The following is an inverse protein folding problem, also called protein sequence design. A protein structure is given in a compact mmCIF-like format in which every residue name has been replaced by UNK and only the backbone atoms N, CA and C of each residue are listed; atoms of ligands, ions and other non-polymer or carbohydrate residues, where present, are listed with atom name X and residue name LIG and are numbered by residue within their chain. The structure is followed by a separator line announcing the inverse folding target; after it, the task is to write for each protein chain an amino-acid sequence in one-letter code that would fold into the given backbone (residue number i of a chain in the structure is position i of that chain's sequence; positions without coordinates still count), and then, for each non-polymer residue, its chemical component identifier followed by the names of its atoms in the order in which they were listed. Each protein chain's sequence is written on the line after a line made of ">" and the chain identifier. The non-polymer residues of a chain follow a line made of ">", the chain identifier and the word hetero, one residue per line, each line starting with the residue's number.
data_IF_119818360240
#
_entry.id   IF_119818360240
#
_cell.length_a   1.000
_cell.length_b   1.000
_cell.length_c   1.000
_cell.angle_alpha   90.00
_cell.angle_beta   90.00
_cell.angle_gamma   90.00
#
_symmetry.space_group_name_H-M   'P 1'
#
loop_
_entity.id
_entity.type
_entity.pdbx_description
1 polymer ?
#
# COMPACT_ATOMS: atom_id res chain seq x y z
N UNK A 1 -21.07 -3.43 -30.41
CA UNK A 1 -20.84 -2.31 -29.79
C UNK A 1 -19.88 -2.45 -28.84
N UNK A 2 -18.59 -2.22 -28.61
CA UNK A 2 -17.89 -2.56 -27.64
C UNK A 2 -17.62 -1.19 -27.12
N UNK A 3 -18.32 -1.62 -26.01
CA UNK A 3 -17.92 -0.32 -24.65
C UNK A 3 -16.76 -0.19 -24.41
N UNK A 4 -15.81 1.20 -24.72
CA UNK A 4 -14.65 1.51 -24.49
C UNK A 4 -14.57 1.64 -22.98
N UNK A 5 -14.79 0.95 -22.30
CA UNK A 5 -14.73 1.49 -20.74
C UNK A 5 -13.63 2.25 -20.20
N UNK A 6 -13.71 3.80 -20.43
CA UNK A 6 -12.29 4.65 -20.00
C UNK A 6 -12.27 4.19 -18.59
N UNK A 7 -10.80 3.82 -18.45
CA UNK A 7 -10.55 2.90 -17.47
C UNK A 7 -9.45 4.05 -16.67
N UNK A 8 -10.15 4.71 -15.35
CA UNK A 8 -9.16 5.70 -14.47
C UNK A 8 -8.26 5.07 -14.05
N UNK A 9 -6.95 5.75 -14.30
CA UNK A 9 -5.58 5.66 -13.61
C UNK A 9 -5.79 5.94 -11.73
N UNK A 10 -5.94 5.06 -11.56
CA UNK A 10 -6.19 4.91 -9.63
C UNK A 10 -5.38 6.26 -8.68
N UNK A 11 -4.23 6.48 -9.59
CA UNK A 11 -3.18 7.66 -8.43
C UNK A 11 -3.20 9.02 -8.89
N UNK A 12 -3.06 8.93 -10.42
CA UNK A 12 -2.97 10.32 -11.62
C UNK A 12 -4.65 11.10 -11.77
N UNK A 13 -5.83 9.81 -11.75
CA UNK A 13 -6.32 10.40 -11.89
C UNK A 13 -6.80 10.48 -13.60
N UNK A 14 -5.88 10.03 -14.50
CA UNK A 14 -5.79 10.20 -15.91
C UNK A 14 -6.71 9.07 -16.56
N UNK A 15 -7.60 9.53 -17.24
CA UNK A 15 -8.13 8.21 -18.67
C UNK A 15 -7.02 8.03 -19.36
N UNK A 16 -7.05 6.11 -19.02
CA UNK A 16 -6.12 5.32 -19.68
C UNK A 16 -6.96 4.62 -20.75
N UNK A 17 -6.34 4.36 -22.23
CA UNK A 17 -6.62 3.73 -23.50
C UNK A 17 -6.20 2.09 -22.86
N UNK A 18 -7.04 1.15 -23.41
CA UNK A 18 -6.93 -0.34 -22.94
C UNK A 18 -5.62 -0.94 -22.88
N UNK A 19 -4.71 -0.19 -24.42
CA UNK A 19 -3.20 -0.88 -24.09
C UNK A 19 -2.59 0.10 -23.09
N UNK A 20 -2.61 0.94 -22.46
CA UNK A 20 -2.27 1.74 -21.67
C UNK A 20 -2.37 0.82 -20.23
N UNK A 21 -3.68 0.57 -19.82
CA UNK A 21 -3.91 -0.47 -18.17
C UNK A 21 -3.04 -1.13 -17.91
N UNK A 22 -1.94 -0.97 -17.13
CA UNK A 22 -1.79 -2.07 -16.53
C UNK A 22 -2.06 -2.08 -14.45
N UNK A 23 -2.42 -3.28 -14.33
CA UNK A 23 -2.67 -3.59 -13.36
C UNK A 23 -2.27 -4.21 -12.09
N UNK A 24 -1.94 -3.61 -10.98
CA UNK A 24 -1.25 -3.58 -10.24
C UNK A 24 -1.97 -3.84 -8.60
N UNK A 25 -1.18 -4.19 -7.46
CA UNK A 25 -1.68 -4.19 -6.31
C UNK A 25 -1.99 -2.34 -5.71
N UNK A 26 -2.95 -2.10 -4.98
CA UNK A 26 -3.06 -0.96 -4.98
C UNK A 26 -2.00 -0.38 -3.64
N UNK A 27 -1.72 0.70 -3.81
CA UNK A 27 -0.75 1.67 -2.47
C UNK A 27 -0.99 1.37 -1.42
N UNK A 28 -0.88 0.46 -0.24
CA UNK A 28 -1.58 0.40 1.09
C UNK A 28 -0.40 1.96 1.48
N UNK A 29 -1.06 2.69 2.21
CA UNK A 29 0.12 3.37 3.07
C UNK A 29 -0.12 2.99 4.52
N UNK A 30 0.85 3.14 5.50
CA UNK A 30 1.25 2.71 6.66
C UNK A 30 0.23 2.99 7.54
N UNK A 31 -0.14 4.55 7.64
CA UNK A 31 -1.41 4.77 8.40
C UNK A 31 -2.91 4.17 7.81
N UNK A 32 -3.13 3.94 6.53
CA UNK A 32 -4.37 2.49 5.96
C UNK A 32 -4.00 1.61 6.94
N UNK A 33 -2.59 0.83 6.91
CA UNK A 33 -2.24 -0.72 7.08
C UNK A 33 -2.63 -0.52 9.18
N UNK A 34 -1.99 0.13 9.77
CA UNK A 34 -2.75 0.55 11.47
C UNK A 34 -3.93 0.74 11.27
N UNK A 35 -5.01 1.81 10.37
CA UNK A 35 -6.07 1.92 10.80
C UNK A 35 -7.14 0.60 10.23
N UNK A 36 -6.76 -0.29 9.21
CA UNK A 36 -7.21 -1.78 9.03
C UNK A 36 -7.05 -2.44 10.24
N UNK A 37 -5.61 -2.65 10.83
CA UNK A 37 -5.12 -3.45 11.78
C UNK A 37 -6.24 -3.37 13.08
N UNK A 38 -6.30 -2.32 13.72
CA UNK A 38 -7.18 -1.55 14.19
C UNK A 38 -8.65 -1.73 14.26
N UNK A 39 -9.28 -1.54 12.76
CA UNK A 39 -10.83 -1.68 12.79
C UNK A 39 -11.23 -2.77 12.16
N UNK A 40 -10.45 -4.12 11.85
CA UNK A 40 -10.79 -4.95 10.97
C UNK A 40 -9.50 -5.51 10.86
N UNK A 41 -9.15 -6.12 11.93
CA UNK A 41 -8.29 -7.65 11.52
C UNK A 41 -7.79 -8.62 10.52
N UNK A 42 -9.12 -9.09 10.17
CA UNK A 42 -9.59 -9.63 9.01
C UNK A 42 -9.15 -9.38 7.88
N UNK A 43 -8.94 -8.19 7.70
CA UNK A 43 -8.64 -7.49 6.29
C UNK A 43 -6.93 -7.75 5.86
N UNK A 44 -6.10 -8.30 7.36
CA UNK A 44 -5.00 -8.29 6.59
C UNK A 44 -4.29 -9.13 6.27
N UNK A 45 -5.46 -10.68 6.16
CA UNK A 45 -4.79 -11.63 5.58
C UNK A 45 -5.71 -11.45 3.65
N UNK A 46 -6.25 -10.66 3.77
CA UNK A 46 -6.99 -10.13 2.17
C UNK A 46 -6.40 -10.14 1.20
N UNK A 47 -6.57 -10.91 0.07
CA UNK A 47 -5.47 -10.41 -1.05
C UNK A 47 -6.48 -9.21 -1.80
N UNK A 48 -5.80 -8.41 -1.61
CA UNK A 48 -5.97 -7.20 -2.61
C UNK A 48 -6.11 -7.21 -3.92
N UNK A 49 -7.24 -6.44 -4.16
CA UNK A 49 -8.14 -6.78 -5.93
C UNK A 49 -6.87 -5.88 -6.62
N UNK A 50 -6.23 -6.01 -7.95
CA UNK A 50 -5.46 -5.09 -8.04
C UNK A 50 -6.64 -4.13 -9.07
N UNK A 51 -5.52 -3.05 -9.50
CA UNK A 51 -5.90 -1.73 -9.69
C UNK A 51 -5.64 -1.46 -10.74
N UNK A 52 -5.91 -0.48 -11.67
CA UNK A 52 -5.34 0.40 -12.92
C UNK A 52 -4.68 1.11 -12.78
N UNK A 53 -3.69 1.17 -13.47
CA UNK A 53 -2.01 2.57 -13.41
C UNK A 53 -1.49 2.30 -14.41
N UNK A 54 -1.57 3.81 -14.56
CA UNK A 54 -0.69 3.98 -15.52
C UNK A 54 0.81 3.86 -15.91
N UNK A 55 1.86 3.71 -17.03
CA UNK A 55 3.00 3.15 -17.44
C UNK A 55 3.76 3.84 -16.14
N UNK A 56 3.56 5.75 -16.48
CA UNK A 56 4.71 6.36 -15.60
C UNK A 56 4.46 6.02 -14.13
N UNK A 57 3.30 5.76 -13.71
CA UNK A 57 2.46 5.77 -11.99
C UNK A 57 3.33 4.60 -11.64
N UNK A 58 3.51 3.65 -12.86
CA UNK A 58 4.20 2.43 -11.95
C UNK A 58 5.61 2.17 -11.19
N UNK A 59 6.70 3.21 -11.95
CA UNK A 59 7.46 2.98 -11.18
C UNK A 59 7.42 3.99 -10.10
N UNK A 60 6.89 4.33 -10.05
CA UNK A 60 5.99 5.73 -8.50
C UNK A 60 5.82 4.42 -7.63
N UNK A 61 4.61 4.35 -8.15
CA UNK A 61 3.94 3.18 -7.32
C UNK A 61 4.99 2.27 -6.36
N UNK A 62 6.35 1.68 -7.80
CA UNK A 62 6.82 0.62 -6.85
C UNK A 62 7.69 1.07 -5.62
N UNK A 63 8.34 2.54 -6.44
CA UNK A 63 9.07 3.32 -5.41
C UNK A 63 8.87 3.26 -3.65
N UNK A 64 7.36 4.35 -3.72
CA UNK A 64 6.67 4.56 -2.60
C UNK A 64 5.73 2.88 -2.01
N UNK A 65 5.96 2.28 -2.55
CA UNK A 65 5.59 0.79 -1.32
C UNK A 65 7.35 0.74 -0.72
N UNK A 66 8.03 0.77 -1.26
CA UNK A 66 9.11 0.31 -0.76
C UNK A 66 9.27 1.25 0.38
N UNK A 67 9.34 2.60 0.23
CA UNK A 67 9.09 3.86 1.18
C UNK A 67 7.81 3.53 2.39
N UNK A 68 7.25 3.18 2.04
CA UNK A 68 5.78 2.59 3.10
C UNK A 68 6.24 1.35 3.84
N UNK A 69 6.82 0.63 3.29
CA UNK A 69 7.16 -0.57 3.83
C UNK A 69 8.74 -0.52 5.08
N UNK A 70 9.32 0.23 4.36
CA UNK A 70 10.59 0.50 5.75
C UNK A 70 10.25 1.73 6.25
N UNK A 71 9.22 2.17 6.34
CA UNK A 71 8.20 3.05 7.19
C UNK A 71 7.88 2.52 8.39
N UNK A 72 7.10 0.93 7.96
CA UNK A 72 6.14 -0.24 8.63
C UNK A 72 7.50 -0.85 9.86
N UNK A 73 8.33 -1.37 8.82
CA UNK A 73 9.69 -2.11 9.37
C UNK A 73 10.35 -1.40 10.51
N UNK A 74 10.37 0.08 10.33
CA UNK A 74 11.62 1.22 11.19
C UNK A 74 10.26 1.13 12.63
N UNK A 75 8.91 1.45 12.23
CA UNK A 75 8.18 1.44 13.50
C UNK A 75 8.15 0.37 14.26
N UNK A 76 7.90 -1.08 13.76
CA UNK A 76 7.94 -2.17 14.17
C UNK A 76 9.47 -1.92 15.36
N UNK A 77 10.31 -1.77 14.37
CA UNK A 77 12.33 -2.13 14.97
C UNK A 77 12.08 -1.01 16.34
N UNK A 78 11.18 -0.12 16.48
CA UNK A 78 11.37 1.14 17.06
C UNK A 78 10.47 0.70 18.16
N UNK A 79 9.16 -0.09 18.30
CA UNK A 79 8.83 -0.81 19.58
C UNK A 79 9.55 -2.01 20.10
N UNK A 80 9.98 -2.70 19.11
CA UNK A 80 10.30 -3.74 20.31
C UNK A 80 11.89 -3.38 21.02
N UNK A 81 12.55 -2.47 20.33
CA UNK A 81 13.84 -1.28 20.87
C UNK A 81 13.17 -1.01 22.45
N UNK A 82 12.01 0.11 22.74
CA UNK A 82 11.63 0.02 23.06
C UNK A 82 10.69 -0.84 24.75
N UNK A 83 10.38 -2.14 24.01
CA UNK A 83 9.60 -2.97 24.68
C UNK A 83 10.78 -4.04 25.59
N UNK A 84 12.15 -4.14 24.86
CA UNK A 84 13.29 -4.61 25.28
C UNK A 84 13.92 -3.25 26.10
N UNK A 85 13.93 -2.29 25.97
CA UNK A 85 14.31 -1.02 27.32
C UNK A 85 13.49 -1.33 28.38
N UNK A 86 12.37 -0.97 28.22
CA UNK A 86 11.43 -1.37 29.44
C UNK A 86 11.61 -2.94 30.04
N UNK A 87 11.51 -3.53 29.62
CA UNK A 87 12.26 -5.31 30.43
C UNK A 87 13.12 -5.05 30.89
N UNK A 88 14.82 -4.75 30.59
CA UNK A 88 15.91 -4.33 31.09
C UNK A 88 15.67 -3.71 32.12
N UNK A 89 15.50 -2.56 32.18
CA UNK A 89 14.48 -1.15 33.10
C UNK A 89 14.45 -1.34 34.38
N UNK A 90 12.89 -2.65 34.12
CA UNK A 90 11.85 -3.07 35.01
C UNK A 90 12.36 -4.35 35.98
N UNK A 91 12.97 -4.98 35.29
CA UNK A 91 13.54 -6.25 35.68
C UNK A 91 14.77 -5.77 36.67
#
# INVERSE_FOLDING_TARGET
>A
MSSESSVECTRCKRQLKADEVRMAQPLITFKELVRAAIKTPSLLNAKLEDVPYCPECRGIIAKQRQTEQLKFLAVVVAVLLILIVLVVVVL
#
